data_IF_965242548625
#
_entry.id   IF_965242548625
#
_cell.length_a   1.000
_cell.length_b   1.000
_cell.length_c   1.000
_cell.angle_alpha   90.00
_cell.angle_beta   90.00
_cell.angle_gamma   90.00
#
_symmetry.space_group_name_H-M   'P 1'
#
loop_
_entity.id
_entity.type
_entity.pdbx_description
1 polymer ?
#
# COMPACT_ATOMS: atom_id res chain seq x y z
N UNK A 1 -41.39 -23.42 -33.80
CA UNK A 1 -40.97 -22.37 -32.77
C UNK A 1 -39.84 -22.92 -31.44
N UNK A 2 -39.00 -23.59 -31.71
CA UNK A 2 -38.01 -24.18 -31.02
C UNK A 2 -36.57 -23.26 -31.01
N UNK A 3 -36.31 -23.42 -32.36
CA UNK A 3 -34.96 -23.59 -33.09
C UNK A 3 -34.56 -22.19 -33.07
N UNK A 4 -35.66 -20.73 -32.86
CA UNK A 4 -34.86 -19.26 -32.68
C UNK A 4 -34.86 -19.48 -31.12
N UNK A 5 -34.82 -19.56 -30.12
CA UNK A 5 -34.77 -19.83 -28.83
C UNK A 5 -33.65 -20.31 -28.18
N UNK A 6 -33.34 -21.38 -29.92
CA UNK A 6 -32.12 -21.78 -28.63
C UNK A 6 -31.03 -20.91 -29.44
N UNK A 7 -31.08 -20.89 -31.01
CA UNK A 7 -30.11 -20.03 -31.80
C UNK A 7 -29.62 -18.45 -30.27
N UNK A 8 -30.90 -17.96 -29.85
CA UNK A 8 -30.85 -16.54 -29.14
C UNK A 8 -29.99 -16.95 -28.01
N UNK A 9 -30.29 -18.18 -27.47
CA UNK A 9 -29.79 -18.59 -25.67
C UNK A 9 -27.89 -19.17 -26.20
N UNK A 10 -27.68 -19.68 -27.32
CA UNK A 10 -26.35 -19.91 -27.70
C UNK A 10 -25.63 -18.63 -28.14
N UNK A 11 -26.13 -17.77 -28.57
CA UNK A 11 -25.37 -16.41 -28.77
C UNK A 11 -24.90 -15.82 -27.83
N UNK A 12 -26.10 -15.63 -26.90
CA UNK A 12 -25.81 -14.90 -25.62
C UNK A 12 -25.00 -15.92 -24.32
N UNK A 13 -24.90 -17.26 -24.29
CA UNK A 13 -23.90 -17.83 -24.03
C UNK A 13 -22.67 -17.55 -24.15
N UNK A 14 -21.97 -17.35 -25.78
CA UNK A 14 -21.21 -17.56 -26.59
C UNK A 14 -20.36 -15.71 -26.33
N UNK A 15 -21.13 -14.46 -26.13
CA UNK A 15 -20.97 -13.95 -25.74
C UNK A 15 -20.47 -13.39 -24.66
N UNK A 16 -21.14 -13.91 -23.24
CA UNK A 16 -20.65 -14.28 -22.06
C UNK A 16 -19.13 -14.92 -21.88
N UNK A 17 -19.43 -15.71 -22.46
CA UNK A 17 -17.91 -16.41 -22.18
C UNK A 17 -16.71 -15.86 -22.92
N UNK A 18 -17.29 -15.12 -24.19
CA UNK A 18 -15.67 -14.09 -24.10
C UNK A 18 -15.59 -12.74 -23.34
N UNK A 19 -16.42 -12.46 -23.03
CA UNK A 19 -16.38 -10.79 -22.20
C UNK A 19 -16.07 -11.90 -21.06
N UNK A 20 -16.20 -12.97 -20.32
CA UNK A 20 -15.60 -13.32 -19.00
C UNK A 20 -13.93 -13.64 -19.48
N UNK A 21 -13.70 -14.20 -20.83
CA UNK A 21 -12.37 -14.13 -21.01
C UNK A 21 -11.30 -13.34 -21.50
N UNK A 22 -11.96 -11.98 -21.85
CA UNK A 22 -11.38 -11.15 -22.02
C UNK A 22 -10.46 -10.25 -20.71
N UNK A 23 -11.73 -10.35 -19.71
CA UNK A 23 -11.48 -10.00 -18.09
C UNK A 23 -10.48 -9.91 -17.49
N UNK A 24 -10.80 -11.73 -17.04
CA UNK A 24 -9.63 -12.56 -16.81
C UNK A 24 -8.20 -12.28 -17.77
N UNK A 25 -8.10 -11.89 -19.22
CA UNK A 25 -6.86 -11.97 -19.74
C UNK A 25 -6.39 -10.56 -18.88
N UNK A 26 -7.15 -9.39 -19.17
CA UNK A 26 -6.35 -8.00 -18.91
C UNK A 26 -6.43 -8.45 -17.12
N UNK A 27 -6.99 -8.64 -16.53
CA UNK A 27 -6.17 -9.16 -14.58
C UNK A 27 -4.64 -9.65 -15.33
N UNK A 28 -4.83 -10.83 -15.70
CA UNK A 28 -3.66 -11.86 -15.77
C UNK A 28 -2.57 -10.90 -16.47
N UNK A 29 -2.47 -10.01 -17.28
CA UNK A 29 -1.77 -9.29 -18.06
C UNK A 29 -1.60 -8.14 -16.89
N UNK A 30 -2.11 -7.55 -16.14
CA UNK A 30 -1.83 -6.91 -15.43
C UNK A 30 -1.12 -7.05 -13.75
N UNK A 31 -1.15 -8.68 -14.04
CA UNK A 31 -0.86 -9.03 -12.40
C UNK A 31 0.94 -9.28 -13.08
N UNK A 32 0.65 -10.15 -14.78
CA UNK A 32 2.04 -10.00 -14.99
C UNK A 32 3.34 -8.81 -15.02
N UNK A 33 2.08 -7.46 -15.33
CA UNK A 33 2.87 -5.83 -15.23
C UNK A 33 3.41 -5.67 -13.95
N UNK A 34 2.69 -5.80 -12.94
CA UNK A 34 2.51 -5.99 -11.63
C UNK A 34 4.05 -6.84 -11.26
N UNK A 35 4.38 -7.83 -11.65
CA UNK A 35 4.68 -8.92 -10.97
C UNK A 35 6.65 -8.16 -11.03
N UNK A 36 6.97 -8.37 -9.93
CA UNK A 36 8.76 -7.46 -9.92
C UNK A 36 9.20 -8.62 -8.91
N UNK A 37 8.63 -9.48 -8.96
CA UNK A 37 9.32 -10.58 -8.30
C UNK A 37 9.52 -11.94 -8.54
N UNK A 38 9.03 -12.20 -9.71
CA UNK A 38 9.68 -13.39 -10.85
C UNK A 38 10.58 -12.69 -11.82
N UNK A 39 11.88 -12.84 -11.42
CA UNK A 39 13.35 -12.72 -12.13
C UNK A 39 13.75 -11.08 -11.68
N UNK A 40 15.01 -10.60 -12.39
CA UNK A 40 15.32 -9.49 -11.96
C UNK A 40 14.65 -8.20 -11.69
N UNK A 41 14.45 -7.58 -10.75
CA UNK A 41 14.12 -6.09 -10.77
C UNK A 41 14.78 -4.73 -10.93
N UNK A 42 14.79 -4.00 -11.53
CA UNK A 42 14.78 -2.70 -12.04
C UNK A 42 14.04 -1.59 -11.95
N UNK A 43 14.58 -0.69 -10.55
CA UNK A 43 13.55 0.39 -10.50
C UNK A 43 13.64 1.29 -11.65
N UNK A 44 14.03 1.71 -12.39
CA UNK A 44 13.47 2.50 -13.94
C UNK A 44 13.05 2.02 -14.63
N UNK A 45 13.13 0.33 -14.96
CA UNK A 45 12.46 0.15 -16.30
C UNK A 45 10.58 -0.46 -15.50
N UNK A 46 10.77 -0.99 -14.46
CA UNK A 46 9.14 -0.76 -13.02
C UNK A 46 8.29 -0.27 -13.48
N UNK A 47 8.92 1.50 -13.46
CA UNK A 47 8.32 2.27 -13.35
C UNK A 47 6.81 1.97 -14.90
N UNK A 48 7.13 2.02 -16.03
CA UNK A 48 6.75 1.18 -17.05
C UNK A 48 5.73 0.48 -16.72
N UNK A 49 6.40 -0.90 -16.41
CA UNK A 49 5.27 -2.31 -16.09
C UNK A 49 4.48 -1.53 -14.98
N UNK A 50 4.24 -0.95 -13.61
CA UNK A 50 3.51 -0.53 -12.73
C UNK A 50 2.70 0.17 -13.53
N UNK A 51 2.92 1.51 -14.37
CA UNK A 51 1.67 1.74 -14.95
C UNK A 51 1.02 1.11 -15.93
N UNK A 52 1.78 0.19 -16.75
CA UNK A 52 1.04 -0.73 -17.58
C UNK A 52 -0.27 -1.48 -16.99
N UNK A 53 0.40 -2.09 -15.67
CA UNK A 53 -0.60 -3.04 -14.64
C UNK A 53 -1.41 -2.09 -14.24
N UNK A 54 -1.53 -0.87 -13.82
CA UNK A 54 -2.47 -0.02 -13.43
C UNK A 54 -3.89 -0.04 -14.44
N UNK A 55 -2.85 0.79 -15.82
CA UNK A 55 -4.36 0.64 -16.74
C UNK A 55 -5.10 -0.65 -17.20
N UNK A 56 -4.08 -1.16 -17.03
CA UNK A 56 -4.77 -2.94 -17.04
C UNK A 56 -5.98 -3.00 -16.18
N UNK A 57 -5.60 -2.99 -15.05
CA UNK A 57 -6.83 -3.32 -13.74
C UNK A 57 -7.88 -2.44 -13.98
N UNK A 58 -7.72 -0.82 -14.18
CA UNK A 58 -8.67 -0.12 -14.29
C UNK A 58 -9.68 -0.72 -15.93
N UNK A 59 -9.13 -1.10 -16.92
CA UNK A 59 -9.83 -1.58 -17.96
C UNK A 59 -10.64 -2.38 -17.78
N UNK A 60 -10.14 -3.19 -16.76
CA UNK A 60 -10.67 -4.72 -16.31
C UNK A 60 -11.89 -4.74 -15.29
N UNK A 61 -11.62 -3.36 -14.60
CA UNK A 61 -12.58 -3.13 -13.51
C UNK A 61 -13.75 -2.92 -13.95
N UNK A 62 -14.66 -2.54 -14.51
CA UNK A 62 -16.08 -2.54 -15.12
C UNK A 62 -16.39 -3.42 -15.95
N UNK A 63 -15.68 -4.46 -16.16
CA UNK A 63 -16.05 -5.63 -17.07
C UNK A 63 -15.99 -7.01 -15.93
N UNK A 64 -15.82 -6.48 -14.86
CA UNK A 64 -16.30 -7.78 -13.70
C UNK A 64 -17.40 -7.84 -13.32
N UNK A 65 -17.98 -8.96 -13.32
CA UNK A 65 -19.18 -9.64 -13.07
C UNK A 65 -19.63 -9.15 -11.83
N UNK A 66 -20.92 -8.16 -11.30
CA UNK A 66 -21.41 -7.50 -10.18
C UNK A 66 -21.16 -8.65 -8.91
N UNK A 67 -21.61 -9.55 -9.48
CA UNK A 67 -21.86 -11.17 -8.50
C UNK A 67 -20.18 -11.40 -8.15
N UNK A 68 -18.95 -10.67 -8.68
CA UNK A 68 -17.94 -11.89 -8.56
C UNK A 68 -16.96 -10.58 -7.33
N UNK A 69 -17.33 -10.26 -6.44
CA UNK A 69 -16.69 -9.59 -5.20
C UNK A 69 -15.49 -9.52 -4.82
N UNK A 70 -15.07 -10.88 -4.98
CA UNK A 70 -13.60 -11.59 -4.44
C UNK A 70 -12.81 -10.65 -5.79
N UNK A 71 -13.31 -11.39 -6.85
CA UNK A 71 -12.30 -10.67 -8.21
C UNK A 71 -12.40 -9.54 -8.26
N UNK A 72 -13.67 -8.42 -7.78
CA UNK A 72 -13.48 -7.06 -7.54
C UNK A 72 -12.20 -6.33 -6.98
N UNK A 73 -12.74 -7.00 -5.45
CA UNK A 73 -12.00 -6.60 -4.17
C UNK A 73 -10.21 -6.72 -4.91
N UNK A 74 -10.10 -7.94 -5.25
CA UNK A 74 -8.75 -8.58 -5.52
C UNK A 74 -7.74 -7.16 -6.24
N UNK A 75 -8.79 -6.44 -7.93
CA UNK A 75 -8.43 -5.89 -8.77
C UNK A 75 -8.61 -3.99 -7.87
N UNK A 76 -9.36 -4.03 -7.14
CA UNK A 76 -9.44 -2.33 -6.36
C UNK A 76 -8.16 -2.50 -5.56
N UNK A 77 -7.77 -3.78 -4.79
CA UNK A 77 -7.35 -3.66 -3.84
C UNK A 77 -5.21 -3.12 -4.33
N UNK A 78 -5.52 -4.16 -5.81
CA UNK A 78 -4.03 -3.84 -6.42
C UNK A 78 -4.19 -2.19 -7.08
N UNK A 79 -5.21 -1.84 -7.65
CA UNK A 79 -5.08 -0.52 -7.81
C UNK A 79 -4.63 0.47 -6.56
N UNK A 80 -5.39 0.19 -5.38
CA UNK A 80 -4.94 0.89 -4.58
C UNK A 80 -3.20 0.93 -3.40
N UNK A 81 -3.09 -0.23 -4.17
CA UNK A 81 -1.59 -0.28 -3.71
C UNK A 81 -0.55 0.10 -4.57
N UNK A 82 -0.68 -0.30 -5.77
CA UNK A 82 0.08 0.49 -7.51
C UNK A 82 -0.39 1.81 -7.57
N UNK A 83 -1.27 2.82 -7.05
CA UNK A 83 -1.12 4.04 -6.91
C UNK A 83 -0.65 4.43 -5.99
N UNK A 84 -0.55 3.74 -4.59
CA UNK A 84 0.25 4.69 -3.73
C UNK A 84 1.82 3.89 -3.81
N UNK A 85 2.28 3.09 -4.93
CA UNK A 85 3.43 3.09 -5.00
C UNK A 85 4.34 4.18 -6.56
N UNK A 86 3.11 4.10 -6.93
CA UNK A 86 3.41 5.02 -8.37
C UNK A 86 3.59 6.47 -7.31
N UNK A 87 2.68 7.11 -6.82
CA UNK A 87 3.12 8.15 -5.94
C UNK A 87 4.33 9.00 -5.50
N UNK A 88 4.37 7.55 -4.42
CA UNK A 88 5.40 7.51 -3.19
C UNK A 88 7.25 7.26 -4.30
N UNK A 89 7.01 6.51 -5.48
CA UNK A 89 8.40 6.26 -5.99
C UNK A 89 8.55 6.83 -7.19
N UNK A 90 7.58 7.37 -7.83
CA UNK A 90 7.97 7.69 -9.25
C UNK A 90 7.56 8.72 -9.60
N UNK A 91 6.22 9.52 -8.76
CA UNK A 91 6.08 10.89 -9.35
C UNK A 91 6.56 12.15 -8.56
N UNK A 92 7.32 13.13 -8.84
CA UNK A 92 7.70 14.46 -8.28
C UNK A 92 6.83 15.54 -8.47
N UNK A 93 6.07 15.61 -9.59
CA UNK A 93 5.15 16.54 -9.72
C UNK A 93 4.19 16.70 -8.61
N UNK A 94 3.77 17.53 -7.91
CA UNK A 94 2.79 17.51 -6.89
C UNK A 94 1.14 17.26 -6.79
N UNK A 95 1.01 17.58 -7.85
CA UNK A 95 -0.57 17.43 -8.62
C UNK A 95 -0.66 16.03 -8.89
N UNK A 96 0.34 15.18 -9.91
CA UNK A 96 0.54 14.10 -10.30
C UNK A 96 0.18 13.31 -8.72
N UNK A 97 1.24 13.70 -7.65
CA UNK A 97 0.82 12.59 -6.54
C UNK A 97 -0.04 12.41 -6.04
N UNK A 98 -1.21 14.15 -5.42
CA UNK A 98 -2.42 14.77 -5.28
C UNK A 98 -3.43 13.30 -5.73
N UNK A 99 -3.20 13.56 -7.39
CA UNK A 99 -3.98 12.43 -8.08
C UNK A 99 -3.92 11.06 -7.68
N UNK A 100 -2.73 10.52 -7.71
CA UNK A 100 -2.43 9.21 -7.21
C UNK A 100 -3.08 8.50 -6.31
N UNK A 101 -2.34 9.28 -5.21
CA UNK A 101 -2.96 9.29 -3.85
C UNK A 101 -4.62 9.24 -3.54
N UNK A 102 -5.00 10.39 -4.73
CA UNK A 102 -6.47 9.97 -4.31
C UNK A 102 -7.25 9.15 -4.89
N UNK A 103 -6.77 8.47 -6.05
CA UNK A 103 -7.06 7.38 -6.80
C UNK A 103 -6.61 5.78 -5.89
N UNK A 104 -5.95 5.83 -5.66
CA UNK A 104 -5.64 4.66 -4.81
C UNK A 104 -6.41 4.61 -3.24
N UNK A 105 -6.44 5.88 -2.20
CA UNK A 105 -7.61 5.69 -1.70
C UNK A 105 -9.05 5.75 -1.73
N UNK A 106 -9.13 5.98 -2.94
CA UNK A 106 -10.75 6.00 -3.36
C UNK A 106 -10.83 4.45 -3.98
N UNK A 107 -10.00 3.76 -4.26
CA UNK A 107 -10.04 2.15 -4.85
C UNK A 107 -10.33 1.53 -3.61
N UNK A 108 -9.37 1.77 -2.65
CA UNK A 108 -9.67 0.97 -1.20
C UNK A 108 -10.98 1.19 -0.79
N UNK A 109 -11.07 2.40 -0.80
CA UNK A 109 -12.29 2.71 -0.30
C UNK A 109 -13.73 2.11 -1.07
N UNK A 110 -13.92 2.06 -2.18
CA UNK A 110 -14.46 0.95 -3.22
C UNK A 110 -14.24 -0.07 -2.97
N UNK A 111 -12.87 -1.08 -2.58
CA UNK A 111 -13.35 -2.46 -1.93
C UNK A 111 -13.84 -2.65 -0.87
N UNK A 112 -13.79 -1.84 0.84
CA UNK A 112 -14.96 -1.91 1.56
C UNK A 112 -15.87 -1.48 1.59
N UNK A 113 -16.58 -0.73 0.90
CA UNK A 113 -18.22 -1.05 0.36
C UNK A 113 -18.60 -1.95 -0.54
N UNK A 114 -17.86 -2.89 -1.03
CA UNK A 114 -18.29 -4.17 -1.29
C UNK A 114 -19.05 -4.68 -0.15
N UNK A 115 -18.62 -4.65 1.37
CA UNK A 115 -19.37 -4.86 2.12
C UNK A 115 -20.50 -4.17 2.68
N UNK A 116 -21.82 -4.49 2.17
CA UNK A 116 -22.85 -3.92 3.18
C UNK A 116 -23.29 -2.94 4.13
N UNK A 117 -22.44 -3.91 5.26
CA UNK A 117 -22.50 -3.89 6.61
C UNK A 117 -21.59 -3.09 6.80
N UNK A 118 -20.21 -2.34 6.07
CA UNK A 118 -19.70 -1.37 6.41
C UNK A 118 -20.39 -0.53 5.60
N UNK A 119 -20.61 -0.19 4.52
CA UNK A 119 -21.52 0.72 4.07
C UNK A 119 -22.72 1.67 4.73
N UNK A 120 -23.68 0.43 5.48
CA UNK A 120 -24.25 0.84 6.66
C UNK A 120 -23.60 1.65 7.78
N UNK A 121 -22.71 1.00 8.50
CA UNK A 121 -21.88 1.17 9.84
C UNK A 121 -21.32 2.71 9.30
N UNK A 122 -20.78 3.14 7.86
CA UNK A 122 -20.27 4.07 7.59
C UNK A 122 -20.89 5.12 7.41
N UNK A 123 -22.36 5.42 7.48
CA UNK A 123 -23.31 6.52 7.29
C UNK A 123 -23.10 7.01 9.06
N UNK A 124 -22.68 6.47 10.05
CA UNK A 124 -22.79 6.96 11.24
C UNK A 124 -20.90 7.52 11.62
N UNK A 125 -20.59 6.45 11.17
CA UNK A 125 -19.22 6.78 11.31
C UNK A 125 -17.92 5.98 10.36
N UNK A 126 -16.77 6.14 9.86
CA UNK A 126 -15.82 6.07 9.13
C UNK A 126 -15.19 4.52 9.93
N UNK A 127 -14.67 5.40 11.27
CA UNK A 127 -14.18 4.65 12.08
C UNK A 127 -14.76 3.13 12.64
N UNK A 128 -16.14 3.57 13.22
CA UNK A 128 -16.94 2.15 13.31
C UNK A 128 -17.20 1.28 12.77
N UNK A 129 -17.14 1.73 10.91
CA UNK A 129 -16.96 0.56 10.10
C UNK A 129 -15.91 -0.35 9.91
N UNK A 130 -14.70 0.29 10.17
CA UNK A 130 -13.59 0.14 10.11
C UNK A 130 -13.88 -1.49 11.39
N UNK A 131 -14.15 -1.51 12.27
CA UNK A 131 -14.58 -2.14 13.18
C UNK A 131 -15.58 -3.70 12.66
N UNK A 132 -15.75 -3.72 11.27
CA UNK A 132 -16.35 -4.27 10.71
C UNK A 132 -16.18 -4.89 9.32
N UNK A 133 -15.02 -4.31 9.36
CA UNK A 133 -14.37 -4.66 7.74
C UNK A 133 -13.01 -5.86 8.09
N UNK A 134 -12.78 -6.72 6.94
CA UNK A 134 -12.11 -7.64 7.20
C UNK A 134 -10.86 -7.87 6.20
N UNK A 135 -11.35 -6.89 5.21
CA UNK A 135 -9.86 -7.31 4.15
C UNK A 135 -8.88 -6.13 4.42
N UNK A 136 -8.11 -6.65 4.81
CA UNK A 136 -6.60 -6.21 5.37
C UNK A 136 -6.09 -4.91 4.28
N UNK A 137 -5.89 -5.98 3.23
CA UNK A 137 -5.24 -5.27 2.36
C UNK A 137 -6.26 -4.09 1.82
N UNK A 138 -7.59 -3.72 1.70
CA UNK A 138 -8.15 -2.64 1.53
C UNK A 138 -8.17 -1.30 2.49
N UNK A 139 -7.83 -2.18 3.58
CA UNK A 139 -7.88 -1.09 4.92
C UNK A 139 -6.25 -0.25 4.79
N UNK A 140 -5.44 -1.25 4.73
CA UNK A 140 -4.09 -1.05 4.89
C UNK A 140 -3.73 0.35 3.88
N UNK A 141 -3.84 -0.14 2.52
CA UNK A 141 -4.10 0.61 1.44
C UNK A 141 -4.63 2.42 1.64
N UNK A 142 -6.15 1.77 2.25
CA UNK A 142 -6.76 3.00 2.50
C UNK A 142 -5.83 4.08 3.55
N UNK A 143 -5.50 3.58 4.64
CA UNK A 143 -4.40 4.63 5.40
C UNK A 143 -3.18 5.22 4.99
N UNK A 144 -2.51 4.47 3.79
CA UNK A 144 -1.25 4.66 3.45
C UNK A 144 -1.62 5.79 2.36
N UNK A 145 -2.58 5.50 1.44
CA UNK A 145 -2.64 6.66 0.54
C UNK A 145 -3.74 7.68 1.14
N UNK A 146 -4.41 7.57 2.16
CA UNK A 146 -4.93 8.50 2.86
C UNK A 146 -4.18 9.58 3.69
N UNK A 147 -3.03 9.04 4.29
CA UNK A 147 -2.21 10.21 4.82
C UNK A 147 -1.00 10.49 3.79
N UNK A 148 -1.11 10.02 2.68
CA UNK A 148 0.26 10.76 1.78
C UNK A 148 -1.11 11.68 1.18
N UNK A 149 -2.28 11.43 0.91
CA UNK A 149 -3.01 13.17 0.46
C UNK A 149 -3.23 13.65 0.95
N UNK A 150 -3.51 13.74 2.61
CA UNK A 150 -3.75 14.41 3.48
C UNK A 150 -2.87 15.64 3.72
N UNK A 151 -1.48 15.45 2.97
CA UNK A 151 -0.42 16.47 2.96
C UNK A 151 -0.64 17.25 1.60
N UNK A 152 -1.58 17.22 1.20
CA UNK A 152 -2.22 17.96 0.45
C UNK A 152 -3.32 18.71 1.05
N UNK A 153 -4.33 18.27 1.62
CA UNK A 153 -5.26 18.67 2.36
C UNK A 153 -5.21 18.70 3.76
N UNK A 154 -4.56 19.68 4.43
CA UNK A 154 -4.46 20.07 5.76
C UNK A 154 -5.83 20.54 6.82
N UNK A 155 -6.79 20.95 5.97
CA UNK A 155 -8.30 21.34 7.00
C UNK A 155 -8.45 19.45 7.12
N UNK A 156 -8.62 18.75 6.18
CA UNK A 156 -9.02 17.82 6.37
C UNK A 156 -8.51 16.70 7.17
N UNK A 157 -7.35 17.08 7.15
CA UNK A 157 -6.34 16.39 8.37
C UNK A 157 -6.79 16.42 9.82
N UNK A 158 -6.75 17.95 10.02
CA UNK A 158 -6.91 18.65 11.23
C UNK A 158 -8.33 18.19 11.83
N UNK A 159 -9.71 17.78 10.44
CA UNK A 159 -10.97 17.43 11.05
C UNK A 159 -11.25 16.11 11.32
N UNK A 160 -10.32 15.45 10.97
CA UNK A 160 -10.43 13.76 11.71
C UNK A 160 -9.41 12.91 10.53
N UNK A 161 -9.27 13.35 9.35
CA UNK A 161 -9.03 12.35 8.73
C UNK A 161 -7.37 12.09 8.95
N UNK A 162 -6.65 12.40 9.84
CA UNK A 162 -5.43 12.19 10.53
C UNK A 162 -5.47 10.73 11.79
N UNK A 163 -6.67 10.65 12.42
CA UNK A 163 -7.55 9.73 13.10
C UNK A 163 -8.19 8.22 12.56
N UNK A 164 -8.32 8.44 11.07
CA UNK A 164 -8.91 7.98 10.39
C UNK A 164 -8.01 7.10 9.53
N UNK A 165 -6.73 7.40 9.59
CA UNK A 165 -5.38 6.97 8.87
C UNK A 165 -4.72 6.12 10.23
N UNK A 166 -4.91 6.93 11.13
CA UNK A 166 -4.29 5.58 12.38
C UNK A 166 -5.09 4.55 12.51
N UNK A 167 -6.67 4.82 12.63
CA UNK A 167 -7.46 3.64 13.10
C UNK A 167 -7.51 2.59 12.04
N UNK A 168 -7.04 2.73 10.61
CA UNK A 168 -6.82 2.05 9.60
C UNK A 168 -5.80 1.07 9.80
N UNK A 169 -4.50 1.68 10.07
CA UNK A 169 -3.26 0.69 10.54
C UNK A 169 -3.49 -0.27 12.10
N UNK A 170 -4.74 0.51 12.92
CA UNK A 170 -4.54 -0.34 14.04
C UNK A 170 -5.55 -1.33 13.92
N UNK A 171 -6.51 -1.02 13.27
CA UNK A 171 -7.28 -2.56 12.20
C UNK A 171 -6.83 -3.52 11.77
N UNK A 172 -5.40 -2.80 10.44
CA UNK A 172 -4.98 -3.96 10.11
C UNK A 172 -3.63 -4.64 10.37
N UNK A 173 -3.53 -4.45 11.95
CA UNK A 173 -2.78 -5.09 12.79
C UNK A 173 -3.74 -6.17 13.62
N UNK A 174 -4.74 -5.52 14.07
CA UNK A 174 -6.08 -6.10 14.76
C UNK A 174 -5.97 -7.84 14.01
N UNK A 175 -6.64 -7.43 12.12
CA UNK A 175 -6.74 -8.20 11.27
C UNK A 175 -5.53 -9.32 11.30
N UNK A 176 -4.08 -9.00 10.73
CA UNK A 176 -3.05 -9.31 10.18
C UNK A 176 -1.94 -8.82 10.14
N UNK A 177 -1.25 -8.91 11.86
CA UNK A 177 0.05 -7.83 12.15
C UNK A 177 1.30 -8.34 11.16
N UNK A 178 1.26 -9.41 10.57
CA UNK A 178 2.10 -10.04 10.02
C UNK A 178 2.10 -9.58 8.03
N UNK A 179 1.21 -8.86 7.50
CA UNK A 179 0.42 -8.43 6.34
C UNK A 179 1.35 -7.66 6.27
N UNK A 180 1.88 -7.74 4.70
CA UNK A 180 3.70 -7.48 4.05
C UNK A 180 4.87 -6.97 4.39
N UNK A 181 4.65 -8.49 5.62
CA UNK A 181 5.95 -8.35 6.81
C UNK A 181 6.13 -7.05 7.24
N UNK A 182 4.31 -7.13 8.09
CA UNK A 182 4.87 -6.40 9.01
C UNK A 182 4.23 -4.77 8.50
N UNK A 183 3.94 -4.99 7.70
CA UNK A 183 3.15 -3.62 7.28
C UNK A 183 2.65 -2.38 7.73
N UNK A 184 1.68 -3.24 8.53
CA UNK A 184 0.27 -2.40 9.34
C UNK A 184 1.16 -1.47 10.63
N UNK A 185 2.30 -2.62 10.93
CA UNK A 185 3.08 -1.69 12.63
C UNK A 185 4.33 -0.76 11.68
N UNK A 186 4.46 -0.66 10.56
CA UNK A 186 5.92 -0.08 10.05
C UNK A 186 5.00 1.38 9.83
N UNK A 187 3.69 1.13 9.27
CA UNK A 187 3.10 2.39 8.74
C UNK A 187 2.57 3.30 10.40
N UNK A 188 2.17 2.48 11.01
CA UNK A 188 1.84 2.87 12.73
C UNK A 188 2.91 3.89 12.81
N UNK A 189 4.08 3.17 13.21
CA UNK A 189 5.18 3.86 13.30
C UNK A 189 5.54 5.16 12.63
N UNK A 190 5.29 5.19 11.31
CA UNK A 190 6.01 6.02 10.77
C UNK A 190 4.86 7.39 10.88
N UNK A 191 3.36 6.60 11.62
CA UNK A 191 2.49 7.95 11.46
C UNK A 191 3.15 8.54 12.66
N UNK A 192 2.76 7.82 13.74
CA UNK A 192 3.07 8.31 15.21
C UNK A 192 4.67 9.12 15.25
N UNK A 193 5.26 8.70 14.38
CA UNK A 193 7.21 9.31 14.83
C UNK A 193 6.76 10.68 14.07
N UNK A 194 5.92 11.00 12.90
CA UNK A 194 6.21 12.00 12.02
C UNK A 194 4.59 13.10 12.70
N UNK A 195 3.70 12.81 13.35
CA UNK A 195 2.32 13.38 13.42
C UNK A 195 2.94 13.94 14.89
N UNK A 196 2.23 15.55 15.14
CA UNK A 196 1.93 15.69 15.78
C UNK A 196 1.67 15.42 17.23
N UNK A 197 1.47 15.44 18.68
CA UNK A 197 1.41 14.77 19.83
C UNK A 197 -0.27 15.05 19.67
N UNK A 198 -0.21 16.32 19.80
CA UNK A 198 -1.45 16.48 19.48
C UNK A 198 -2.98 16.01 18.77
N UNK A 199 -2.09 15.47 17.76
CA UNK A 199 -2.91 15.15 16.87
C UNK A 199 -2.81 13.36 16.75
N UNK A 200 -2.25 12.63 17.46
CA UNK A 200 -2.18 11.18 17.48
C UNK A 200 -0.44 10.76 17.60
N UNK A 201 0.56 11.59 17.50
CA UNK A 201 1.44 11.35 17.74
C UNK A 201 2.02 10.94 18.24
N UNK A 202 3.01 9.76 18.89
CA UNK A 202 3.75 9.27 20.01
C UNK A 202 5.22 8.38 19.61
N UNK A 203 6.51 8.75 19.94
CA UNK A 203 7.29 8.55 19.66
C UNK A 203 7.39 7.32 20.50
N UNK A 204 7.28 7.16 21.64
CA UNK A 204 7.72 5.58 22.33
C UNK A 204 7.10 4.33 21.86
N UNK A 205 5.64 4.89 21.43
CA UNK A 205 4.57 4.17 20.60
C UNK A 205 5.50 3.66 18.94
N UNK A 206 5.94 4.76 18.49
CA UNK A 206 6.55 4.90 17.19
C UNK A 206 7.74 3.74 17.35
N UNK A 207 8.46 3.54 18.40
CA UNK A 207 9.73 2.92 18.14
C UNK A 207 9.80 1.64 18.61
N UNK A 208 8.04 1.23 19.64
CA UNK A 208 7.87 -0.21 19.53
C UNK A 208 6.87 -0.81 18.30
N UNK A 209 6.65 0.04 17.57
CA UNK A 209 5.55 -0.36 16.22
C UNK A 209 6.69 -0.63 15.06
N UNK A 210 8.58 0.15 15.03
CA UNK A 210 8.87 0.05 14.54
C UNK A 210 9.60 -1.58 14.97
N UNK A 211 10.39 -1.78 16.05
CA UNK A 211 10.52 -2.79 16.76
C UNK A 211 9.80 -4.28 16.23
N UNK A 212 8.43 -3.94 16.36
CA UNK A 212 7.82 -4.73 15.93
C UNK A 212 7.47 -5.64 14.57
N UNK A 213 7.93 -4.89 13.66
CA UNK A 213 7.85 -4.53 12.36
C UNK A 213 9.24 -5.29 12.14
N UNK A 214 10.14 -4.83 12.36
CA UNK A 214 11.35 -5.24 12.30
C UNK A 214 11.26 -6.95 12.63
N UNK A 215 11.12 -7.40 13.80
CA UNK A 215 10.89 -8.68 14.19
C UNK A 215 9.96 -9.40 13.31
N UNK A 216 8.82 -9.22 12.92
CA UNK A 216 7.76 -9.61 12.16
C UNK A 216 8.88 -10.02 10.15
N UNK A 217 9.60 -9.04 10.03
CA UNK A 217 10.37 -9.32 8.59
C UNK A 217 11.30 -8.28 8.92
N UNK A 218 12.41 -9.16 9.35
CA UNK A 218 14.12 -8.64 9.34
C UNK A 218 14.68 -7.87 7.59
N UNK A 219 14.07 -8.63 6.78
CA UNK A 219 14.28 -8.19 5.11
C UNK A 219 13.89 -6.66 4.81
N UNK A 220 12.97 -6.50 5.24
CA UNK A 220 12.45 -5.14 4.68
C UNK A 220 12.72 -3.94 5.74
N UNK A 221 13.95 -3.59 4.45
CA UNK A 221 15.07 -2.28 5.27
C UNK A 221 14.10 -1.14 6.01
N UNK A 222 13.14 -0.70 5.18
CA UNK A 222 12.64 0.42 5.28
C UNK A 222 12.10 0.38 6.72
N UNK A 223 12.13 -0.93 8.16
CA UNK A 223 12.35 -1.22 9.38
C UNK A 223 12.81 -0.32 10.29
N UNK A 224 14.36 -0.19 9.38
CA UNK A 224 15.62 0.50 10.33
C UNK A 224 15.42 1.86 9.68
N UNK A 225 15.70 2.32 8.34
CA UNK A 225 15.74 3.44 7.93
C UNK A 225 14.81 4.34 8.61
N UNK A 226 13.05 3.99 8.98
CA UNK A 226 12.27 4.82 9.38
C UNK A 226 12.57 4.92 11.33
N UNK A 227 13.52 3.97 11.61
CA UNK A 227 13.76 3.75 13.20
C UNK A 227 15.12 5.09 13.33
N UNK A 228 16.08 4.94 12.49
CA UNK A 228 17.03 5.39 12.16
C UNK A 228 16.52 7.25 12.08
N UNK A 229 15.93 7.54 11.05
CA UNK A 229 15.70 9.21 10.59
C UNK A 229 14.53 9.15 11.73
N UNK A 230 13.33 8.63 11.62
CA UNK A 230 12.35 8.95 12.98
C UNK A 230 12.39 9.12 14.05
N UNK A 231 13.25 8.12 14.83
CA UNK A 231 13.63 7.98 16.24
C UNK A 231 14.81 8.51 16.81
N UNK A 232 15.61 7.74 16.16
CA UNK A 232 17.53 8.14 15.96
C UNK A 232 18.05 9.36 16.45
N UNK A 233 17.54 10.19 15.10
CA UNK A 233 18.18 10.58 14.65
C UNK A 233 17.37 12.29 15.34
N UNK A 234 16.25 12.91 15.67
CA UNK A 234 15.31 13.44 16.36
C UNK A 234 15.95 13.54 17.73
N UNK A 235 16.20 12.34 18.18
CA UNK A 235 16.94 11.92 19.34
C UNK A 235 18.57 12.21 19.92
N UNK A 236 19.01 12.04 18.68
CA UNK A 236 20.44 12.69 18.55
C UNK A 236 21.05 11.29 19.43
N UNK A 237 20.38 10.71 19.28
CA UNK A 237 21.33 9.33 19.64
C UNK A 237 22.08 8.28 17.94
N UNK A 238 23.03 9.09 18.06
CA UNK A 238 23.57 8.64 16.83
C UNK A 238 24.44 7.40 16.64
N UNK A 239 24.62 6.55 18.14
CA UNK A 239 24.63 5.33 18.23
C UNK A 239 23.98 4.27 17.64
N UNK A 240 22.82 4.38 18.53
CA UNK A 240 21.61 3.99 17.72
C UNK A 240 21.37 3.95 15.96
N UNK A 241 21.41 5.32 15.58
CA UNK A 241 21.45 5.87 14.09
C UNK A 241 21.94 5.27 13.25
N UNK A 242 22.85 4.93 13.76
CA UNK A 242 25.00 4.37 13.09
C UNK A 242 24.42 2.75 13.27
N UNK A 243 23.76 2.34 14.02
CA UNK A 243 23.74 0.39 14.16
C UNK A 243 22.60 0.70 13.04
N UNK A 244 21.43 1.23 13.22
CA UNK A 244 20.19 1.24 12.39
C UNK A 244 20.67 1.30 10.52
N UNK A 245 21.38 2.35 10.22
CA UNK A 245 22.34 2.25 8.82
C UNK A 245 22.85 1.34 8.62
N UNK A 246 24.06 0.82 9.35
CA UNK A 246 24.85 -0.42 9.28
C UNK A 246 23.47 -1.50 8.67
N UNK A 247 22.67 -1.52 9.91
CA UNK A 247 21.79 -3.08 9.29
C UNK A 247 21.28 -2.86 8.34
N UNK A 248 20.86 -1.38 7.75
CA UNK A 248 19.58 -1.15 6.72
C UNK A 248 20.85 -1.18 5.32
N UNK A 249 22.47 -1.11 5.43
CA UNK A 249 23.06 -1.05 4.47
C UNK A 249 23.52 -2.31 4.37
N UNK A 250 24.00 -3.13 5.31
CA UNK A 250 24.24 -4.55 5.68
C UNK A 250 22.92 -5.86 4.45
N UNK A 251 22.10 -5.12 4.52
CA UNK A 251 20.68 -5.96 4.26
C UNK A 251 20.44 -5.49 2.66
N UNK A 252 20.53 -4.54 2.19
CA UNK A 252 21.06 -3.59 0.78
C UNK A 252 21.83 -4.48 0.22
N UNK A 253 23.14 -5.03 0.93
CA UNK A 253 23.89 -5.69 -0.18
C UNK A 253 24.10 -7.31 -0.29
N UNK A 254 22.60 -7.47 0.15
CA UNK A 254 22.17 -9.05 0.02
C UNK A 254 21.13 -9.13 -1.05
N UNK A 255 21.57 -9.89 -1.88
CA UNK A 255 20.40 -10.25 -3.01
C UNK A 255 18.98 -10.46 -2.50
N UNK A 256 19.23 -11.72 -1.76
CA UNK A 256 17.73 -12.56 -1.39
C UNK A 256 16.88 -11.35 -0.55
N UNK A 257 17.41 -10.67 -0.04
CA UNK A 257 16.80 -9.62 0.83
C UNK A 257 16.02 -8.58 0.02
N UNK A 258 17.02 -8.06 -0.74
CA UNK A 258 16.75 -7.27 -2.25
C UNK A 258 15.46 -7.96 -2.75
N UNK A 259 15.44 -9.11 -3.35
CA UNK A 259 14.54 -9.58 -4.05
C UNK A 259 13.15 -10.09 -3.18
N UNK A 260 13.41 -10.41 -1.50
CA UNK A 260 12.15 -10.66 -1.43
C UNK A 260 10.73 -8.83 -0.96
N UNK A 261 11.33 -7.96 -1.04
CA UNK A 261 11.18 -6.47 -1.11
C UNK A 261 11.30 -5.91 -2.18
N UNK A 262 11.51 -5.95 -3.35
CA UNK A 262 12.66 -5.13 -4.95
C UNK A 262 12.25 -3.94 -4.72
N UNK A 263 11.07 -3.34 -5.09
CA UNK A 263 10.41 -2.10 -4.92
C UNK A 263 10.96 -1.43 -3.58
N UNK A 264 10.09 -1.89 -2.44
CA UNK A 264 10.39 -0.93 -1.52
C UNK A 264 12.17 -1.07 -0.65
N UNK A 265 12.93 -2.27 -1.05
CA UNK A 265 14.41 -1.98 -0.44
C UNK A 265 14.96 -1.28 -1.40
N UNK A 266 14.92 -1.16 -2.87
CA UNK A 266 15.63 -0.56 -3.39
C UNK A 266 15.40 0.64 -3.08
N UNK A 267 13.96 1.40 -2.71
CA UNK A 267 13.99 2.62 -2.01
C UNK A 267 14.47 2.95 -0.78
N UNK A 268 14.40 2.02 0.38
CA UNK A 268 14.81 2.26 1.20
C UNK A 268 16.29 2.38 1.26
N UNK A 269 16.90 1.44 0.58
CA UNK A 269 18.35 1.46 0.14
C UNK A 269 18.98 2.62 0.01
N UNK A 270 18.46 3.59 -1.19
CA UNK A 270 18.80 4.74 -1.39
C UNK A 270 18.67 5.95 -0.30
N UNK A 271 17.65 5.73 0.37
CA UNK A 271 17.73 6.56 1.75
C UNK A 271 18.33 6.35 2.91
N UNK A 272 19.00 5.03 3.24
CA UNK A 272 20.10 4.58 3.49
C UNK A 272 21.55 5.00 2.94
N UNK A 273 21.55 5.05 2.16
CA UNK A 273 22.80 5.47 1.15
C UNK A 273 22.77 7.27 1.71
N UNK A 274 21.62 8.11 1.59
CA UNK A 274 21.35 9.61 1.62
C UNK A 274 21.84 9.70 3.27
N UNK A 275 21.19 9.20 4.16
CA UNK A 275 21.55 9.43 5.42
C UNK A 275 22.66 8.86 6.15
N UNK A 276 23.45 7.80 5.15
CA UNK A 276 24.90 7.75 5.54
C UNK A 276 25.79 9.21 5.24
N UNK A 277 25.65 9.51 3.76
CA UNK A 277 26.41 10.82 3.71
C UNK A 277 26.25 12.04 4.00
N UNK A 278 25.09 12.25 4.77
CA UNK A 278 24.29 13.46 5.82
C UNK A 278 25.42 13.23 6.74
N UNK A 279 25.41 12.34 7.46
CA UNK A 279 25.78 11.96 8.63
C UNK A 279 26.65 10.65 8.85
N UNK A 280 28.29 10.91 8.33
CA UNK A 280 28.98 9.60 8.14
C UNK A 280 29.09 8.88 9.74
N UNK A 281 28.83 7.85 9.75
CA UNK A 281 29.00 6.83 10.96
C UNK A 281 30.63 6.50 10.90
N UNK A 282 31.36 7.33 11.42
CA UNK A 282 32.81 6.71 11.53
C UNK A 282 33.02 5.20 12.27
N UNK A 283 33.94 4.86 12.19
CA UNK A 283 34.35 3.38 12.59
C UNK A 283 34.81 3.52 14.45
#
# INVERSE_FOLDING_TARGET
MPIRITITAVLVALLSLCALAQTSGLIANADASFDRWSGGFSFSVYEAQLRNALALYEEALPTIDPSASQTKSYVLGRLAQGYFELGMAYLTDRDKQEEAYAKGKNYALASLRLNPAFVEAEKDSFRAALGSASDVKAIFWYGNNLGRYLNFHPLTALSGGMRDVQASFERAIELDPTYLGGGPWRALGSFLAQVPTFMGGNQDDAQRAFSNAATIDPTFIENYIDDAEYIAKPAKDWAHFCSQISLALAAGANQETMAAWPLYNALALHRAQDLAADHPCGN
#
